data_IF_748715519187
#
_entry.id   IF_748715519187
#
_cell.length_a   1.000
_cell.length_b   1.000
_cell.length_c   1.000
_cell.angle_alpha   90.00
_cell.angle_beta   90.00
_cell.angle_gamma   90.00
#
_symmetry.space_group_name_H-M   'P 1'
#
loop_
_entity.id
_entity.type
_entity.pdbx_description
1 polymer ?
#
# COMPACT_ATOMS: atom_id res chain seq x y z
N UNK A 1 -28.66 19.02 -18.87
CA UNK A 1 -26.72 19.22 -19.04
C UNK A 1 -26.45 19.02 -18.13
N UNK A 2 -26.58 19.82 -16.65
CA UNK A 2 -26.15 19.55 -15.18
C UNK A 2 -26.00 18.58 -14.91
N UNK A 3 -27.17 17.74 -15.11
CA UNK A 3 -27.19 16.32 -14.23
C UNK A 3 -26.44 15.39 -15.04
N UNK A 4 -26.13 15.61 -16.25
CA UNK A 4 -25.01 14.21 -17.07
C UNK A 4 -23.52 14.76 -16.51
N UNK A 5 -23.31 16.50 -16.59
CA UNK A 5 -22.10 16.55 -16.17
C UNK A 5 -21.76 16.19 -14.81
N UNK A 6 -22.49 16.06 -13.80
CA UNK A 6 -22.39 15.22 -12.23
C UNK A 6 -22.14 13.71 -12.17
N UNK A 7 -22.63 13.12 -13.56
CA UNK A 7 -22.78 11.40 -13.79
C UNK A 7 -21.22 11.26 -14.09
N UNK A 8 -20.83 11.90 -15.16
CA UNK A 8 -19.07 12.11 -15.81
C UNK A 8 -17.88 12.26 -14.96
N UNK A 9 -18.01 13.27 -13.79
CA UNK A 9 -17.20 13.81 -13.14
C UNK A 9 -17.45 12.55 -11.92
N UNK A 10 -18.57 11.94 -11.40
CA UNK A 10 -18.67 10.51 -10.37
C UNK A 10 -18.27 9.48 -11.27
N UNK A 11 -18.21 8.88 -12.58
CA UNK A 11 -17.97 7.99 -13.68
C UNK A 11 -15.84 8.45 -13.41
N UNK A 12 -15.73 9.16 -14.13
CA UNK A 12 -14.51 9.77 -13.41
C UNK A 12 -13.60 9.29 -12.61
N UNK A 13 -14.04 10.10 -11.28
CA UNK A 13 -13.50 9.23 -10.03
C UNK A 13 -13.58 7.12 -9.45
N UNK A 14 -14.30 7.11 -10.67
CA UNK A 14 -14.29 5.73 -10.64
C UNK A 14 -13.16 4.84 -11.09
N UNK A 15 -12.78 5.53 -12.00
CA UNK A 15 -11.66 5.22 -13.01
C UNK A 15 -10.33 5.65 -12.77
N UNK A 16 -10.27 6.18 -11.33
CA UNK A 16 -8.89 7.03 -11.29
C UNK A 16 -8.85 6.01 -10.22
N UNK A 17 -8.43 5.16 -9.83
CA UNK A 17 -7.68 4.32 -9.10
C UNK A 17 -6.71 3.93 -9.92
N UNK A 18 -5.71 4.32 -9.13
CA UNK A 18 -4.17 3.91 -9.24
C UNK A 18 -4.61 2.49 -9.38
N UNK A 19 -4.40 1.82 -10.80
CA UNK A 19 -4.03 0.37 -11.16
C UNK A 19 -2.72 -0.02 -10.48
N UNK A 20 -2.84 -0.78 -9.84
CA UNK A 20 -1.63 -1.35 -8.96
C UNK A 20 -0.56 -2.05 -9.99
N UNK A 21 -0.84 -1.72 -11.06
CA UNK A 21 -0.36 -2.12 -12.16
C UNK A 21 1.51 -2.06 -12.31
N UNK A 22 1.10 -0.80 -11.61
CA UNK A 22 2.96 0.05 -12.11
C UNK A 22 3.72 -0.04 -10.69
N UNK A 23 3.88 -1.35 -9.91
CA UNK A 23 4.81 -1.36 -9.45
C UNK A 23 5.23 -2.84 -9.89
N UNK A 24 5.76 -3.12 -10.95
CA UNK A 24 5.68 -3.99 -11.93
C UNK A 24 7.06 -3.68 -12.83
N UNK A 25 7.23 -3.03 -12.75
CA UNK A 25 7.98 -1.86 -14.17
C UNK A 25 9.42 -1.73 -14.22
N UNK A 26 10.31 -2.36 -12.97
CA UNK A 26 11.26 -1.74 -12.74
C UNK A 26 12.32 -3.03 -12.52
N UNK A 27 12.17 -4.24 -12.96
CA UNK A 27 13.34 -5.20 -12.98
C UNK A 27 12.91 -5.90 -14.21
N UNK A 28 12.98 -5.57 -15.50
CA UNK A 28 13.39 -5.94 -16.74
C UNK A 28 15.16 -6.04 -16.69
N UNK A 29 15.98 -7.28 -16.26
CA UNK A 29 16.97 -7.57 -16.12
C UNK A 29 16.79 -9.19 -17.12
N UNK A 30 17.31 -8.90 -18.64
CA UNK A 30 17.60 -10.19 -19.13
C UNK A 30 19.29 -10.24 -19.18
N UNK A 31 19.45 -10.83 -18.31
CA UNK A 31 20.56 -11.40 -17.21
C UNK A 31 20.48 -13.03 -17.99
N UNK A 32 20.87 -13.84 -18.31
CA UNK A 32 20.91 -15.07 -18.80
C UNK A 32 20.50 -15.74 -17.42
N UNK A 33 19.71 -16.84 -17.09
CA UNK A 33 19.70 -17.28 -16.24
C UNK A 33 21.27 -17.88 -15.48
N UNK A 34 21.75 -17.91 -13.86
CA UNK A 34 22.74 -18.14 -13.43
C UNK A 34 22.54 -20.30 -13.85
N UNK A 35 23.80 -20.48 -14.01
CA UNK A 35 23.79 -22.23 -14.32
C UNK A 35 23.56 -22.73 -12.85
N UNK A 36 23.59 -23.66 -12.92
CA UNK A 36 23.54 -24.65 -11.15
C UNK A 36 24.52 -24.69 -10.47
N UNK A 37 26.22 -24.38 -11.24
CA UNK A 37 26.82 -24.27 -10.34
C UNK A 37 26.89 -23.12 -9.46
N UNK A 38 27.40 -21.86 -10.19
CA UNK A 38 27.25 -20.28 -10.14
C UNK A 38 25.77 -20.82 -8.92
N UNK A 39 24.99 -20.95 -9.04
CA UNK A 39 24.20 -20.91 -7.52
C UNK A 39 24.46 -21.27 -6.16
N UNK A 40 24.97 -22.93 -6.91
CA UNK A 40 25.77 -23.37 -5.57
C UNK A 40 26.66 -23.02 -4.99
N UNK A 41 27.56 -22.19 -5.62
CA UNK A 41 29.17 -21.23 -5.25
C UNK A 41 28.36 -20.13 -4.67
N UNK A 42 27.62 -19.22 -5.15
CA UNK A 42 26.78 -18.14 -4.42
C UNK A 42 26.30 -18.69 -2.84
N UNK A 43 25.15 -19.96 -2.59
CA UNK A 43 24.57 -20.42 -1.67
C UNK A 43 25.66 -20.55 -0.43
N UNK A 44 27.06 -21.50 -1.01
CA UNK A 44 27.89 -21.31 0.11
C UNK A 44 28.29 -20.21 0.53
N UNK A 45 28.60 -19.19 -0.62
CA UNK A 45 28.63 -18.04 0.11
C UNK A 45 28.14 -17.36 1.15
N UNK A 46 26.84 -17.25 0.85
CA UNK A 46 25.86 -16.91 1.69
C UNK A 46 26.30 -17.41 3.11
N UNK A 47 25.94 -19.01 3.30
CA UNK A 47 26.35 -20.18 4.24
C UNK A 47 27.30 -19.67 4.98
N UNK A 48 28.36 -19.18 4.78
CA UNK A 48 29.94 -18.86 5.36
C UNK A 48 29.95 -17.35 5.57
N UNK A 49 29.31 -16.52 5.38
CA UNK A 49 29.26 -15.39 5.71
C UNK A 49 27.72 -15.60 7.16
N UNK A 50 26.76 -16.38 6.98
CA UNK A 50 25.91 -16.76 8.08
C UNK A 50 26.57 -17.27 8.91
N UNK A 51 27.14 -18.11 9.13
CA UNK A 51 28.11 -18.78 9.97
C UNK A 51 29.00 -17.84 11.12
N UNK A 52 29.92 -17.07 9.70
CA UNK A 52 30.46 -15.49 10.36
C UNK A 52 29.33 -15.19 11.88
N UNK A 53 28.63 -14.43 11.12
CA UNK A 53 27.29 -13.59 11.53
C UNK A 53 27.16 -14.17 12.91
N UNK A 54 26.81 -15.73 12.92
CA UNK A 54 26.50 -16.37 13.73
C UNK A 54 27.77 -16.43 15.18
N UNK A 55 28.72 -16.73 14.87
CA UNK A 55 30.17 -16.67 15.55
C UNK A 55 30.13 -15.37 16.36
N UNK A 56 30.02 -14.36 15.56
CA UNK A 56 29.95 -12.82 16.31
C UNK A 56 28.33 -12.82 16.91
N UNK A 57 27.61 -13.31 16.91
CA UNK A 57 26.29 -13.04 17.55
C UNK A 57 26.62 -13.92 18.67
N UNK A 58 27.23 -15.13 18.83
CA UNK A 58 27.62 -16.02 19.89
C UNK A 58 28.60 -15.58 20.83
N UNK A 59 29.56 -14.39 20.20
CA UNK A 59 30.77 -13.85 20.69
C UNK A 59 32.00 -14.68 21.10
N UNK A 60 31.71 -15.79 20.02
CA UNK A 60 33.28 -16.69 19.95
C UNK A 60 33.89 -15.89 18.68
N UNK A 61 33.84 -15.22 17.69
CA UNK A 61 34.69 -13.95 17.40
C UNK A 61 33.94 -12.83 17.47
N UNK A 62 35.64 -11.76 17.75
CA UNK A 62 35.40 -10.20 17.77
C UNK A 62 35.42 -9.47 16.60
N UNK A 63 34.73 -8.51 15.81
CA UNK A 63 34.83 -7.45 15.01
C UNK A 63 36.41 -6.96 14.78
N UNK A 64 37.27 -7.67 15.55
CA UNK A 64 38.55 -7.18 15.75
C UNK A 64 39.49 -8.59 14.82
N UNK A 65 38.82 -9.30 14.71
CA UNK A 65 39.53 -10.57 14.63
C UNK A 65 39.42 -11.13 13.09
N UNK A 66 38.24 -10.36 12.54
CA UNK A 66 37.31 -10.47 11.27
C UNK A 66 38.18 -9.85 10.03
N UNK A 67 38.62 -10.08 9.28
CA UNK A 67 39.28 -9.63 7.63
C UNK A 67 37.84 -9.09 7.15
N UNK A 68 38.75 -8.19 5.86
CA UNK A 68 37.59 -7.48 4.64
C UNK A 68 37.14 -8.49 4.03
N UNK A 69 37.64 -9.80 3.77
CA UNK A 69 37.02 -10.88 3.07
C UNK A 69 35.94 -12.18 3.69
N UNK A 70 36.30 -11.79 5.27
CA UNK A 70 35.07 -12.45 5.79
C UNK A 70 33.89 -11.41 5.96
N UNK A 71 34.42 -9.94 6.27
CA UNK A 71 32.96 -8.95 5.89
C UNK A 71 32.14 -9.39 4.67
N UNK A 72 33.14 -9.35 3.21
CA UNK A 72 32.39 -9.70 1.79
C UNK A 72 31.51 -10.73 2.22
N UNK A 73 31.90 -12.00 2.88
CA UNK A 73 30.80 -13.04 2.66
C UNK A 73 29.74 -12.54 3.65
N UNK A 74 29.85 -11.94 4.45
CA UNK A 74 28.50 -11.65 5.45
C UNK A 74 27.87 -10.79 5.13
N UNK A 75 28.33 -10.03 4.00
CA UNK A 75 27.82 -8.83 3.06
C UNK A 75 26.69 -10.06 1.76
N UNK A 76 27.23 -10.57 1.25
CA UNK A 76 27.35 -11.81 0.47
C UNK A 76 25.35 -12.30 1.22
N UNK A 77 25.68 -12.82 2.72
CA UNK A 77 24.87 -12.92 2.81
C UNK A 77 23.58 -12.45 3.28
N UNK A 78 23.90 -11.48 3.68
CA UNK A 78 22.93 -10.37 4.00
C UNK A 78 22.06 -10.07 2.71
N UNK A 79 23.08 -9.85 1.61
CA UNK A 79 22.09 -9.32 0.74
C UNK A 79 21.37 -10.51 -0.04
N UNK A 80 22.00 -11.65 0.07
CA UNK A 80 21.26 -12.71 -0.13
C UNK A 80 19.68 -12.75 0.20
N UNK A 81 19.60 -12.43 2.01
CA UNK A 81 18.65 -12.57 2.89
C UNK A 81 17.78 -11.07 2.18
N UNK A 82 18.12 -9.80 1.73
CA UNK A 82 17.68 -8.69 1.56
C UNK A 82 16.79 -8.49 -0.13
N UNK A 83 17.37 -9.56 -0.91
CA UNK A 83 16.74 -10.45 -2.35
C UNK A 83 15.68 -11.32 -2.69
N UNK A 84 15.89 -12.27 -1.29
CA UNK A 84 15.03 -13.43 -1.14
C UNK A 84 14.91 -14.32 -2.06
N UNK A 85 16.01 -14.10 -2.83
CA UNK A 85 16.09 -15.25 -4.25
C UNK A 85 17.82 -15.58 -4.59
N UNK A 86 18.60 -17.02 -4.62
CA UNK A 86 19.85 -16.52 -4.80
C UNK A 86 20.12 -16.25 -6.32
N UNK A 87 19.46 -16.69 -7.70
CA UNK A 87 19.63 -15.92 -8.32
C UNK A 87 19.45 -15.07 -8.83
N UNK A 88 18.47 -13.89 -8.17
CA UNK A 88 18.57 -12.85 -8.46
C UNK A 88 19.73 -11.61 -7.96
N UNK A 89 20.38 -12.81 -6.61
CA UNK A 89 21.63 -11.96 -5.95
C UNK A 89 22.60 -12.02 -7.10
N UNK A 90 23.00 -13.13 -7.62
CA UNK A 90 23.38 -13.07 -8.66
C UNK A 90 23.51 -12.12 -9.68
N UNK A 91 22.48 -11.76 -10.30
CA UNK A 91 22.24 -11.08 -11.19
C UNK A 91 22.60 -9.60 -10.66
N UNK A 92 22.12 -9.67 -9.71
CA UNK A 92 22.34 -7.93 -8.58
C UNK A 92 24.06 -7.64 -9.03
N UNK A 93 24.74 -9.17 -8.90
CA UNK A 93 26.49 -8.96 -8.57
C UNK A 93 27.01 -8.74 -10.24
N UNK A 94 25.94 -9.26 -10.83
CA UNK A 94 26.52 -9.11 -12.04
C UNK A 94 26.27 -7.91 -12.60
N UNK A 95 24.83 -6.83 -12.27
CA UNK A 95 24.53 -5.44 -12.47
C UNK A 95 25.55 -4.63 -11.90
N UNK A 96 25.90 -4.95 -10.51
CA UNK A 96 27.03 -4.05 -9.79
C UNK A 96 28.27 -4.23 -10.58
N UNK A 97 29.06 -4.97 -10.35
CA UNK A 97 30.34 -5.40 -11.55
C UNK A 97 29.93 -4.57 -12.81
N UNK A 98 29.09 -4.84 -13.35
CA UNK A 98 28.96 -3.55 -14.84
C UNK A 98 28.67 -2.40 -14.86
N UNK A 99 28.46 -1.87 -13.59
CA UNK A 99 28.14 -0.34 -13.39
C UNK A 99 29.44 0.38 -12.11
N UNK A 100 30.43 -0.61 -11.27
CA UNK A 100 31.32 -0.16 -10.66
C UNK A 100 32.68 -0.71 -10.36
N UNK A 101 32.58 -1.95 -11.63
CA UNK A 101 33.40 -2.97 -11.63
C UNK A 101 33.36 -3.75 -10.63
N UNK A 102 34.60 -4.80 -10.70
CA UNK A 102 34.71 -6.06 -9.85
C UNK A 102 35.24 -5.39 -8.26
N UNK A 103 35.95 -4.86 -8.63
CA UNK A 103 36.69 -4.02 -7.05
C UNK A 103 35.29 -3.10 -6.78
N UNK A 104 34.14 -2.56 -7.08
CA UNK A 104 33.41 -1.65 -6.78
C UNK A 104 32.40 -2.61 -5.92
N UNK A 105 31.63 -3.90 -6.38
CA UNK A 105 30.85 -4.48 -5.96
C UNK A 105 31.55 -5.70 -4.74
N UNK A 106 32.96 -5.73 -4.54
CA UNK A 106 33.21 -6.13 -3.67
C UNK A 106 33.83 -5.46 -2.26
N UNK A 107 33.88 -4.11 -2.77
CA UNK A 107 34.10 -3.02 -1.73
C UNK A 107 32.75 -2.69 -0.87
N UNK A 108 31.51 -2.69 -1.80
CA UNK A 108 30.06 -2.92 -1.39
C UNK A 108 29.51 -3.58 -0.39
N UNK A 109 30.06 -5.28 -0.64
CA UNK A 109 29.72 -6.21 0.18
C UNK A 109 30.06 -6.04 1.33
N UNK A 110 31.68 -5.93 1.36
CA UNK A 110 32.48 -5.71 2.55
C UNK A 110 31.60 -4.46 3.32
N UNK A 111 31.78 -3.34 2.89
CA UNK A 111 30.81 -2.28 3.91
C UNK A 111 29.65 -2.71 4.42
N UNK A 112 28.75 -3.67 3.37
CA UNK A 112 27.22 -4.07 3.84
C UNK A 112 27.67 -4.73 4.88
N UNK A 113 28.62 -5.52 4.92
CA UNK A 113 28.93 -6.72 6.01
C UNK A 113 29.40 -5.91 7.07
N UNK A 114 30.05 -5.24 6.86
CA UNK A 114 30.59 -4.29 8.07
C UNK A 114 29.67 -3.46 8.76
N UNK A 115 28.38 -3.24 7.90
CA UNK A 115 27.44 -2.37 8.45
C UNK A 115 26.28 -3.50 9.72
N UNK A 116 26.09 -4.19 8.83
CA UNK A 116 25.39 -5.45 8.85
C UNK A 116 25.68 -6.51 10.31
N UNK A 117 27.25 -6.13 10.41
CA UNK A 117 27.67 -7.32 11.92
C UNK A 117 27.56 -6.26 12.49
N UNK A 118 27.45 -4.97 12.47
CA UNK A 118 27.88 -3.92 13.73
C UNK A 118 28.77 -3.80 13.86
N UNK A 119 30.20 -4.12 13.01
CA UNK A 119 31.63 -4.08 13.15
C UNK A 119 32.12 -2.64 12.61
N UNK A 120 31.47 -2.06 12.00
CA UNK A 120 31.63 -0.26 11.51
C UNK A 120 30.80 0.67 12.74
N UNK A 121 32.14 0.95 13.17
CA UNK A 121 31.88 2.17 14.25
C UNK A 121 32.42 3.73 13.35
N UNK A 122 33.32 3.32 12.26
CA UNK A 122 34.29 4.57 12.11
C UNK A 122 34.08 5.37 10.77
N UNK A 123 33.66 6.35 10.93
CA UNK A 123 33.26 7.61 10.15
C UNK A 123 33.20 7.53 8.67
N UNK A 124 31.73 7.28 7.94
CA UNK A 124 31.77 7.91 6.80
C UNK A 124 30.17 6.89 6.17
N UNK A 125 29.19 7.76 6.30
CA UNK A 125 28.17 8.14 5.15
C UNK A 125 27.16 7.05 5.47
N UNK A 126 26.12 7.13 6.37
CA UNK A 126 24.80 6.42 6.50
C UNK A 126 24.71 5.70 7.06
N UNK A 127 23.43 6.03 8.26
CA UNK A 127 22.83 5.56 9.32
C UNK A 127 23.20 3.81 9.15
N UNK A 128 23.34 3.43 10.44
CA UNK A 128 23.33 2.30 10.95
C UNK A 128 21.51 1.57 10.50
N UNK A 129 21.43 0.73 9.61
CA UNK A 129 20.45 0.17 9.14
C UNK A 129 19.63 -0.87 10.48
N UNK A 130 18.78 0.01 11.10
CA UNK A 130 18.54 -0.54 12.20
C UNK A 130 18.48 -1.98 12.15
N UNK A 131 19.36 -2.95 13.50
CA UNK A 131 19.46 -3.86 13.52
C UNK A 131 18.75 -4.69 13.06
N UNK A 132 18.92 -5.84 12.80
CA UNK A 132 18.10 -7.56 12.82
C UNK A 132 17.56 -8.00 13.84
N UNK A 133 16.61 -7.06 14.42
CA UNK A 133 15.60 -7.07 15.65
C UNK A 133 14.37 -6.05 15.94
N UNK A 134 14.29 -5.26 14.85
CA UNK A 134 13.37 -4.38 14.31
C UNK A 134 12.33 -4.73 13.49
N UNK A 135 12.04 -5.82 12.68
CA UNK A 135 10.68 -6.05 12.18
C UNK A 135 9.93 -6.24 12.91
N UNK A 136 9.58 -6.17 14.17
CA UNK A 136 8.28 -5.25 14.69
C UNK A 136 7.51 -3.87 14.92
N UNK A 137 9.23 -3.01 14.48
CA UNK A 137 8.85 -1.91 14.87
C UNK A 137 8.58 -1.15 13.64
N UNK A 138 9.18 -1.13 12.25
CA UNK A 138 8.30 -0.91 11.12
C UNK A 138 7.29 -0.45 10.64
N UNK A 139 6.45 -1.35 11.71
CA UNK A 139 4.63 -1.18 10.71
C UNK A 139 4.17 -0.53 11.94
N UNK A 140 4.45 0.32 12.92
CA UNK A 140 3.94 0.90 14.26
C UNK A 140 4.86 2.42 14.26
N UNK A 141 3.95 2.94 14.55
CA UNK A 141 3.92 4.67 14.87
C UNK A 141 4.70 5.32 14.47
N UNK A 142 5.38 5.09 13.61
CA UNK A 142 6.52 6.32 13.00
C UNK A 142 6.04 7.04 12.37
N UNK A 143 5.64 8.57 12.98
CA UNK A 143 5.60 10.09 12.90
C UNK A 143 4.80 10.51 11.77
N UNK A 144 4.65 9.75 10.78
CA UNK A 144 3.38 10.18 9.55
C UNK A 144 2.06 8.75 9.33
N UNK A 145 2.18 7.69 10.00
CA UNK A 145 1.06 7.64 9.65
C UNK A 145 -0.37 7.56 10.33
N UNK A 146 -0.23 8.60 11.32
CA UNK A 146 -1.03 8.85 11.88
C UNK A 146 -1.90 10.65 11.41
N UNK A 147 -0.94 11.10 10.43
CA UNK A 147 -1.08 11.95 9.24
C UNK A 147 -1.75 11.18 8.02
N UNK A 148 -1.18 10.54 7.35
CA UNK A 148 -1.91 10.11 6.31
C UNK A 148 -3.17 9.34 6.05
N UNK A 149 -3.75 9.03 7.47
CA UNK A 149 -5.04 8.30 7.23
C UNK A 149 -6.14 9.63 7.47
N UNK A 150 -5.77 10.47 7.72
CA UNK A 150 -6.92 11.63 7.86
C UNK A 150 -7.35 12.10 6.68
N UNK A 151 -6.50 12.13 5.64
CA UNK A 151 -7.50 12.37 4.14
C UNK A 151 -8.24 11.58 3.94
N UNK A 152 -8.02 9.93 3.91
CA UNK A 152 -8.41 9.09 3.47
C UNK A 152 -9.31 8.97 4.11
N UNK A 153 -9.94 9.36 6.08
CA UNK A 153 -10.87 8.75 6.42
C UNK A 153 -12.26 10.11 5.61
N UNK A 154 -11.20 11.17 5.58
CA UNK A 154 -12.00 12.69 4.98
C UNK A 154 -12.42 12.01 3.59
N UNK A 155 -12.03 11.79 3.08
CA UNK A 155 -12.21 11.69 1.53
C UNK A 155 -13.36 10.34 1.49
N UNK A 156 -13.05 9.58 2.29
CA UNK A 156 -14.98 8.37 2.45
C UNK A 156 -16.17 9.35 3.24
N UNK A 157 -15.96 10.39 3.67
CA UNK A 157 -16.79 11.10 4.24
C UNK A 157 -17.41 11.49 3.29
N UNK A 158 -16.86 12.51 3.09
CA UNK A 158 -17.05 13.21 1.58
C UNK A 158 -17.68 12.27 0.60
N UNK A 159 -17.23 11.10 0.20
CA UNK A 159 -18.06 10.04 -0.66
C UNK A 159 -19.12 9.88 -0.18
N UNK A 160 -19.68 9.44 1.14
CA UNK A 160 -20.67 9.24 1.63
C UNK A 160 -21.98 10.16 1.51
N UNK A 161 -21.30 11.80 1.90
CA UNK A 161 -22.10 12.70 1.65
C UNK A 161 -22.83 12.87 0.60
N UNK A 162 -21.79 12.87 -0.20
CA UNK A 162 -22.45 13.00 -1.63
C UNK A 162 -23.51 11.92 -2.59
N UNK A 163 -22.91 10.74 -1.68
CA UNK A 163 -24.09 9.40 -2.82
C UNK A 163 -25.26 9.91 -1.57
N UNK A 164 -25.45 10.09 -0.23
CA UNK A 164 -26.83 10.68 0.22
C UNK A 164 -27.53 11.85 0.16
N UNK A 165 -26.60 12.50 -0.79
CA UNK A 165 -27.01 13.72 -1.73
C UNK A 165 -27.52 13.77 -2.76
N UNK A 166 -27.02 13.09 -3.52
CA UNK A 166 -27.26 12.34 -4.49
C UNK A 166 -28.90 11.87 -4.22
N UNK A 167 -28.92 11.00 -3.45
CA UNK A 167 -30.40 9.92 -3.12
C UNK A 167 -31.42 11.05 -2.87
N UNK A 168 -31.28 12.18 -2.19
CA UNK A 168 -32.01 12.68 -1.51
C UNK A 168 -32.21 13.79 -2.64
N UNK A 169 -31.47 14.07 -4.25
CA UNK A 169 -31.84 15.20 -4.69
C UNK A 169 -32.42 14.36 -5.80
N UNK A 170 -32.12 12.93 -6.28
CA UNK A 170 -33.21 12.06 -6.99
C UNK A 170 -34.44 11.75 -6.41
N UNK A 171 -34.41 11.45 -5.20
CA UNK A 171 -35.62 11.57 -4.46
C UNK A 171 -36.80 12.57 -4.20
N UNK A 172 -35.88 13.72 -4.20
CA UNK A 172 -36.68 14.86 -3.93
C UNK A 172 -37.78 15.12 -5.72
N UNK A 173 -37.83 13.71 -6.41
CA UNK A 173 -39.23 14.06 -7.26
C UNK A 173 -40.26 13.68 -6.73
N UNK A 174 -40.36 12.69 -5.31
CA UNK A 174 -41.67 12.99 -4.53
C UNK A 174 -42.12 14.14 -3.83
N UNK A 175 -42.78 15.15 -4.97
CA UNK A 175 -43.31 15.70 -4.09
C UNK A 175 -44.31 15.29 -3.23
N UNK A 176 -44.42 15.49 -2.19
CA UNK A 176 -45.68 15.16 -1.21
C UNK A 176 -46.76 16.02 -1.77
N UNK A 177 -47.53 15.36 -2.79
CA UNK A 177 -48.33 16.04 -2.94
C UNK A 177 -49.47 16.07 -2.15
N UNK A 178 -49.82 17.98 -1.53
CA UNK A 178 -50.70 18.18 -0.51
C UNK A 178 -51.94 17.95 -0.97
N UNK A 179 -52.49 16.68 -0.67
CA UNK A 179 -53.99 15.91 -0.99
C UNK A 179 -54.68 17.26 -0.74
N UNK A 180 -55.53 17.39 -2.13
CA UNK A 180 -56.22 18.86 -2.01
C UNK A 180 -57.34 18.49 -0.86
N UNK A 181 -57.99 19.25 -0.25
CA UNK A 181 -59.29 18.61 0.72
C UNK A 181 -60.21 17.99 -0.03
N UNK A 182 -60.06 18.24 -1.32
CA UNK A 182 -61.38 17.49 -2.05
C UNK A 182 -60.91 16.17 -2.47
N UNK A 183 -59.22 15.67 -2.31
CA UNK A 183 -59.02 14.40 -2.47
C UNK A 183 -59.00 13.64 -1.02
N UNK A 184 -58.95 13.88 0.33
CA UNK A 184 -59.20 13.77 1.08
C UNK A 184 -60.47 13.22 1.52
N UNK A 185 -61.94 14.01 0.88
CA UNK A 185 -63.26 13.80 0.84
C UNK A 185 -63.47 12.96 -0.17
N UNK A 186 -63.17 12.40 -1.04
CA UNK A 186 -62.80 11.41 -2.11
C UNK A 186 -62.53 10.25 -0.81
N UNK A 187 -61.49 10.13 -0.42
CA UNK A 187 -61.10 8.95 0.14
C UNK A 187 -61.87 8.28 1.21
N UNK A 188 -62.52 9.36 1.96
CA UNK A 188 -63.83 9.08 2.95
C UNK A 188 -64.70 8.16 2.08
N UNK A 189 -65.13 9.24 0.79
CA UNK A 189 -66.28 8.72 0.53
C UNK A 189 -65.96 7.70 0.12
N UNK A 190 -65.01 7.17 -0.80
CA UNK A 190 -64.52 5.75 -1.45
C UNK A 190 -64.58 4.60 0.13
N UNK A 191 -64.20 4.92 1.18
CA UNK A 191 -63.94 4.19 2.15
C UNK A 191 -65.38 4.37 2.96
N UNK A 192 -66.88 5.05 2.81
CA UNK A 192 -67.86 4.48 2.94
C UNK A 192 -68.18 5.37 4.45
N UNK A 193 -67.20 6.12 4.94
CA UNK A 193 -67.19 7.05 6.04
C UNK A 193 -68.40 7.97 6.15
N UNK A 194 -68.29 8.53 5.02
CA UNK A 194 -69.29 9.61 4.17
C UNK A 194 -70.42 9.50 3.60
N UNK A 195 -71.78 9.96 3.69
CA UNK A 195 -72.50 9.36 2.59
C UNK A 195 -72.49 10.49 1.63
N UNK A 196 -73.18 10.17 0.38
CA UNK A 196 -73.11 10.87 -0.59
C UNK A 196 -73.48 12.87 -0.62
N UNK A 197 -74.02 12.52 -0.04
CA UNK A 197 -75.37 14.18 0.47
C UNK A 197 -74.28 14.61 1.20
N UNK A 198 -73.23 14.06 2.26
CA UNK A 198 -72.60 14.55 2.87
C UNK A 198 -70.81 15.31 1.92
N UNK A 199 -70.94 14.45 1.34
CA UNK A 199 -69.75 14.63 0.02
C UNK A 199 -69.88 15.78 -0.55
N UNK A 200 -71.42 15.79 -0.97
CA UNK A 200 -71.53 17.48 -2.06
C UNK A 200 -71.47 17.98 -0.88
N UNK A 201 -71.85 17.94 0.00
CA UNK A 201 -72.35 19.50 0.47
C UNK A 201 -70.92 19.87 0.80
N UNK A 202 -69.99 19.69 1.77
CA UNK A 202 -68.56 19.45 1.78
C UNK A 202 -67.91 19.72 0.72
N UNK A 203 -68.29 19.26 -0.40
CA UNK A 203 -67.25 19.87 -1.68
C UNK A 203 -67.99 21.05 -2.14
N UNK A 204 -69.21 21.50 -2.19
CA UNK A 204 -69.33 22.78 -2.64
C UNK A 204 -69.01 23.47 -1.57
N UNK A 205 -68.95 23.31 -0.02
CA UNK A 205 -68.17 24.55 0.58
C UNK A 205 -66.42 25.13 0.17
N UNK A 206 -66.15 23.81 -0.10
CA UNK A 206 -64.42 23.50 -0.56
C UNK A 206 -64.13 24.42 -1.89
N UNK A 207 -65.24 24.59 -2.72
CA UNK A 207 -64.98 25.38 -4.04
C UNK A 207 -64.97 26.91 -3.64
#
# INVERSE_FOLDING_TARGET
>A
MKKLLFIILFLFTLTVTPSVAFAQGMMGFSGSSPDNAAIQSQQQEEQEGKQLLDSLNNKTVTCSELKDADFEKIGEYFMGQSIGDTSRHIAMNNMMKSMTGEQGEEQMHITWGKRGSCCDTGKGGGNPMMGYGGWNNMMGWGGFGVLAWIPMLLFWIVLILGVIALIRYLNGGFSKESKTPIDILRERYAKGEINKKEFEEMKKNLR
#
